data_IF_067377725770
#
_entry.id   IF_067377725770
#
_cell.length_a   1.000
_cell.length_b   1.000
_cell.length_c   1.000
_cell.angle_alpha   90.00
_cell.angle_beta   90.00
_cell.angle_gamma   90.00
#
_symmetry.space_group_name_H-M   'P 1'
#
loop_
_entity.id
_entity.type
_entity.pdbx_description
1 polymer ?
#
# COMPACT_ATOMS: atom_id res chain seq x y z
N UNK A 1 15.72 -20.34 -15.15
CA UNK A 1 14.16 -21.03 -13.88
C UNK A 1 13.28 -19.71 -13.11
N UNK A 2 13.09 -18.31 -14.16
CA UNK A 2 12.91 -17.20 -12.71
C UNK A 2 11.56 -16.51 -14.06
N UNK A 3 11.20 -17.31 -15.00
CA UNK A 3 9.78 -16.41 -15.89
C UNK A 3 8.94 -17.60 -15.29
N UNK A 4 8.87 -18.89 -14.67
CA UNK A 4 7.88 -19.74 -14.59
C UNK A 4 7.20 -19.05 -13.56
N UNK A 5 8.34 -18.89 -11.74
CA UNK A 5 7.64 -17.98 -10.97
C UNK A 5 6.89 -16.34 -11.06
N UNK A 6 7.44 -16.39 -11.36
CA UNK A 6 6.84 -14.65 -12.04
C UNK A 6 5.42 -15.34 -12.65
N UNK A 7 5.48 -16.13 -13.97
CA UNK A 7 3.96 -16.44 -14.45
C UNK A 7 3.01 -16.54 -14.00
N UNK A 8 3.63 -17.79 -12.79
CA UNK A 8 2.71 -17.79 -11.66
C UNK A 8 2.06 -16.93 -10.50
N UNK A 9 2.88 -15.70 -10.22
CA UNK A 9 2.30 -14.31 -9.53
C UNK A 9 1.41 -13.68 -10.20
N UNK A 10 2.26 -13.50 -11.53
CA UNK A 10 1.11 -12.63 -12.67
C UNK A 10 -0.29 -13.40 -12.78
N UNK A 11 -0.62 -14.99 -12.97
CA UNK A 11 -1.59 -15.05 -13.05
C UNK A 11 -2.16 -15.43 -12.21
N UNK A 12 -2.11 -15.36 -10.54
CA UNK A 12 -3.18 -14.61 -9.75
C UNK A 12 -3.24 -13.14 -9.53
N UNK A 13 -2.51 -12.33 -10.19
CA UNK A 13 -2.81 -11.17 -10.22
C UNK A 13 -3.80 -10.61 -11.51
N UNK A 14 -3.92 -11.26 -12.38
CA UNK A 14 -4.22 -10.94 -13.61
C UNK A 14 -5.60 -11.88 -14.33
N UNK A 15 -5.74 -12.83 -13.10
CA UNK A 15 -6.95 -13.41 -12.59
C UNK A 15 -7.94 -12.50 -12.39
N UNK A 16 -7.74 -11.60 -11.85
CA UNK A 16 -8.32 -10.19 -10.43
C UNK A 16 -8.77 -9.42 -11.63
N UNK A 17 -8.11 -9.06 -13.06
CA UNK A 17 -8.33 -7.91 -14.02
C UNK A 17 -9.88 -8.10 -14.90
N UNK A 18 -10.04 -9.38 -15.08
CA UNK A 18 -11.21 -10.17 -16.06
C UNK A 18 -12.32 -9.91 -15.69
N UNK A 19 -13.05 -9.04 -14.76
CA UNK A 19 -14.30 -9.00 -14.81
C UNK A 19 -14.75 -7.27 -14.55
N UNK A 20 -15.44 -7.00 -16.43
CA UNK A 20 -17.01 -6.35 -16.27
C UNK A 20 -15.93 -4.57 -17.03
N UNK A 21 -15.16 -4.19 -18.21
CA UNK A 21 -15.52 -2.57 -18.18
C UNK A 21 -16.99 -2.34 -19.08
N UNK A 22 -17.47 -1.52 -17.88
CA UNK A 22 -18.84 -0.23 -18.70
C UNK A 22 -18.42 0.75 -18.07
N UNK A 23 -18.59 1.46 -19.57
CA UNK A 23 -18.73 2.30 -20.03
C UNK A 23 -19.31 3.81 -18.74
N UNK A 24 -18.03 4.96 -18.31
CA UNK A 24 -18.94 5.79 -17.31
C UNK A 24 -17.79 7.35 -18.15
N UNK A 25 -18.92 8.10 -18.76
CA UNK A 25 -17.82 9.29 -19.25
C UNK A 25 -16.57 10.05 -18.68
N UNK A 26 -15.95 10.40 -19.34
CA UNK A 26 -14.80 11.12 -18.50
C UNK A 26 -14.90 12.57 -18.53
N UNK A 27 -15.64 13.50 -17.90
CA UNK A 27 -15.51 14.77 -17.71
C UNK A 27 -14.82 15.67 -17.10
N UNK A 28 -14.51 14.71 -15.65
CA UNK A 28 -14.03 15.86 -14.44
C UNK A 28 -12.43 14.95 -14.23
N UNK A 29 -12.04 14.52 -15.00
CA UNK A 29 -10.77 13.36 -14.61
C UNK A 29 -9.29 14.40 -15.21
N UNK A 30 -9.13 15.50 -14.04
CA UNK A 30 -7.86 15.79 -14.15
C UNK A 30 -6.89 14.71 -14.88
N UNK A 31 -6.11 14.50 -16.62
CA UNK A 31 -5.78 13.41 -17.33
C UNK A 31 -6.49 12.14 -17.27
N UNK A 32 -6.41 12.04 -18.10
CA UNK A 32 -6.73 10.65 -19.56
C UNK A 32 -5.17 10.36 -19.50
N UNK A 33 -4.85 10.00 -18.13
CA UNK A 33 -2.99 9.01 -18.73
C UNK A 33 -4.09 7.71 -19.18
N UNK A 34 -4.11 7.44 -20.74
CA UNK A 34 -4.00 6.46 -21.80
C UNK A 34 -3.27 5.12 -21.05
N UNK A 35 -3.85 4.38 -20.33
CA UNK A 35 -3.95 3.03 -19.86
C UNK A 35 -2.75 2.05 -21.07
N UNK A 36 -1.42 2.75 -21.64
CA UNK A 36 -1.06 1.73 -22.31
C UNK A 36 -0.56 0.71 -21.18
N UNK A 37 -0.75 -0.94 -21.84
CA UNK A 37 -0.49 -1.86 -21.41
C UNK A 37 1.15 -1.78 -21.90
N UNK A 38 1.85 -1.77 -21.42
CA UNK A 38 3.52 -2.11 -21.80
C UNK A 38 3.71 -3.24 -21.91
N UNK A 39 3.47 -4.12 -23.27
CA UNK A 39 4.11 -5.41 -23.30
C UNK A 39 5.50 -6.01 -23.42
N UNK A 40 6.58 -4.89 -23.59
CA UNK A 40 7.73 -5.18 -23.95
C UNK A 40 8.02 -6.53 -22.67
N UNK A 41 8.82 -7.20 -23.09
CA UNK A 41 9.55 -8.11 -22.62
C UNK A 41 10.93 -7.82 -21.89
N UNK A 42 11.30 -8.17 -20.64
CA UNK A 42 12.67 -7.61 -20.21
C UNK A 42 13.63 -8.27 -20.97
N UNK A 43 13.55 -9.43 -21.96
CA UNK A 43 14.15 -9.79 -22.73
C UNK A 43 14.66 -9.39 -24.13
N UNK A 44 13.67 -8.25 -24.46
CA UNK A 44 13.66 -7.60 -25.88
C UNK A 44 14.24 -6.49 -25.42
N UNK A 45 14.49 -5.70 -24.41
CA UNK A 45 15.13 -4.48 -24.02
C UNK A 45 16.90 -4.58 -24.60
N UNK A 46 17.19 -3.73 -25.16
CA UNK A 46 18.36 -2.98 -25.73
C UNK A 46 19.61 -3.60 -25.01
N UNK A 47 20.22 -4.48 -24.95
CA UNK A 47 21.66 -4.34 -23.99
C UNK A 47 22.33 -3.39 -23.76
N UNK A 48 22.83 -2.40 -24.23
CA UNK A 48 23.16 -1.07 -24.22
C UNK A 48 22.53 -0.21 -22.96
N UNK A 49 20.72 -0.30 -23.28
CA UNK A 49 20.04 0.23 -22.11
C UNK A 49 20.30 -0.60 -20.89
N UNK A 50 20.05 -1.83 -21.03
CA UNK A 50 20.32 -2.61 -19.79
C UNK A 50 21.86 -2.19 -19.27
N UNK A 51 22.62 -1.96 -19.95
CA UNK A 51 24.00 -1.71 -19.84
C UNK A 51 24.33 -0.35 -18.85
N UNK A 52 23.42 0.56 -19.66
CA UNK A 52 23.56 1.91 -19.08
C UNK A 52 22.62 2.09 -17.52
N UNK A 53 21.94 1.71 -18.13
CA UNK A 53 20.09 1.51 -16.40
C UNK A 53 21.55 0.75 -15.05
N UNK A 54 22.12 0.03 -15.29
CA UNK A 54 23.11 -0.92 -14.28
C UNK A 54 24.02 -0.05 -13.48
N UNK A 55 25.01 0.68 -15.34
CA UNK A 55 25.92 1.80 -14.24
C UNK A 55 25.26 2.98 -13.90
N UNK A 56 24.52 3.73 -14.48
CA UNK A 56 23.87 4.77 -13.82
C UNK A 56 22.62 4.89 -12.30
N UNK A 57 22.50 3.30 -12.21
CA UNK A 57 21.90 2.93 -10.91
C UNK A 57 22.87 2.96 -9.98
N UNK A 58 23.93 2.00 -10.26
CA UNK A 58 25.01 1.89 -9.08
C UNK A 58 25.59 3.33 -8.78
N UNK A 59 25.95 3.70 -9.59
CA UNK A 59 26.61 4.97 -9.62
C UNK A 59 26.62 6.12 -8.77
N UNK A 60 24.73 5.97 -8.59
CA UNK A 60 23.42 7.35 -8.15
C UNK A 60 23.31 6.53 -6.93
N UNK A 61 22.87 5.37 -6.64
CA UNK A 61 22.42 5.14 -5.74
C UNK A 61 22.41 5.18 -4.75
N UNK A 62 23.55 5.52 -3.57
CA UNK A 62 23.82 6.22 -2.34
C UNK A 62 23.24 7.94 -2.32
N UNK A 63 23.10 8.42 -3.59
CA UNK A 63 22.60 9.43 -3.49
C UNK A 63 21.04 9.81 -3.42
N UNK A 64 20.21 8.41 -3.26
CA UNK A 64 19.08 8.76 -2.87
C UNK A 64 18.70 8.43 -1.64
N UNK A 65 19.73 8.14 -0.84
CA UNK A 65 19.73 8.48 0.88
C UNK A 65 18.49 7.24 1.52
N UNK A 66 19.15 6.14 0.93
CA UNK A 66 17.71 4.94 1.20
C UNK A 66 18.24 4.07 2.40
N UNK A 67 17.70 4.58 3.57
CA UNK A 67 17.33 3.92 4.79
C UNK A 67 16.21 2.48 4.92
N UNK A 68 16.45 1.85 5.11
CA UNK A 68 15.39 0.82 5.07
C UNK A 68 15.60 -0.02 6.63
N UNK A 69 15.10 0.90 7.92
CA UNK A 69 15.09 0.13 9.19
C UNK A 69 14.41 -1.64 9.15
N UNK A 70 15.26 -2.51 9.99
CA UNK A 70 14.15 -3.63 10.21
C UNK A 70 13.22 -3.11 11.45
N UNK A 71 11.80 -3.72 11.10
CA UNK A 71 10.87 -3.47 12.14
C UNK A 71 10.17 -4.58 12.04
N UNK A 72 10.54 -5.77 12.97
CA UNK A 72 9.35 -6.62 12.49
C UNK A 72 9.01 -7.02 13.73
N UNK A 73 7.58 -6.32 13.76
CA UNK A 73 6.74 -6.31 14.83
C UNK A 73 5.63 -7.51 14.78
N UNK A 74 5.98 -8.62 15.14
CA UNK A 74 5.10 -9.89 14.76
C UNK A 74 5.22 -11.10 16.02
N UNK A 75 6.38 -10.86 17.01
CA UNK A 75 6.74 -11.47 18.04
C UNK A 75 5.35 -12.27 19.05
N UNK A 76 5.42 -13.14 19.69
CA UNK A 76 5.08 -14.01 21.09
C UNK A 76 4.28 -12.91 21.78
N UNK A 77 5.23 -11.94 22.28
CA UNK A 77 4.46 -11.19 23.24
C UNK A 77 3.71 -10.11 22.61
N UNK A 78 3.92 -9.43 21.32
CA UNK A 78 3.18 -8.49 20.55
C UNK A 78 1.84 -9.38 20.26
N UNK A 79 1.65 -10.72 20.17
CA UNK A 79 0.72 -11.30 19.48
C UNK A 79 -0.21 -11.79 20.90
N UNK A 80 -0.15 -11.94 22.29
CA UNK A 80 -0.10 -11.83 23.88
C UNK A 80 -0.35 -10.85 24.41
N UNK A 81 0.18 -9.86 23.95
CA UNK A 81 -0.42 -8.06 24.73
C UNK A 81 -1.89 -8.16 23.70
N UNK A 82 -1.40 -7.85 22.11
CA UNK A 82 -2.45 -6.71 21.34
C UNK A 82 -3.18 -7.84 20.80
N UNK A 83 -3.56 -8.84 20.81
CA UNK A 83 -4.31 -9.97 19.64
C UNK A 83 -4.13 -11.09 20.62
N UNK A 84 -4.25 -11.05 21.87
CA UNK A 84 -4.70 -12.37 22.62
C UNK A 84 -6.47 -13.07 22.38
N UNK A 85 -6.46 -14.31 21.72
CA UNK A 85 -7.31 -15.24 21.55
C UNK A 85 -8.32 -14.34 20.30
N UNK A 86 -7.33 -13.79 19.60
CA UNK A 86 -7.73 -12.98 18.18
C UNK A 86 -7.59 -14.00 16.60
N UNK A 87 -6.29 -14.76 17.32
CA UNK A 87 -5.93 -15.72 16.43
C UNK A 87 -5.50 -17.16 17.09
N UNK A 88 -6.20 -18.19 16.53
CA UNK A 88 -5.64 -19.49 16.95
C UNK A 88 -4.57 -20.07 16.94
N UNK A 89 -3.59 -21.15 17.86
CA UNK A 89 -2.62 -21.04 17.49
C UNK A 89 -2.27 -21.94 16.12
N UNK A 90 -3.35 -23.33 16.35
CA UNK A 90 -3.06 -23.42 14.57
C UNK A 90 -3.09 -22.39 13.49
N UNK A 91 -3.53 -21.63 13.68
CA UNK A 91 -3.46 -19.92 12.74
C UNK A 91 -2.06 -19.33 12.60
N UNK A 92 -1.35 -19.53 13.71
CA UNK A 92 0.21 -19.06 13.98
C UNK A 92 0.87 -20.07 13.81
N UNK A 93 1.01 -21.11 13.45
CA UNK A 93 1.87 -22.39 13.11
C UNK A 93 1.59 -22.61 11.64
N UNK A 94 0.21 -22.35 11.29
CA UNK A 94 -0.29 -23.37 9.86
C UNK A 94 0.68 -22.51 8.98
N UNK A 95 0.31 -22.77 7.82
CA UNK A 95 0.44 -22.15 6.42
C UNK A 95 0.01 -20.91 6.35
N UNK A 96 -0.64 -20.41 6.69
CA UNK A 96 -1.23 -18.77 6.96
C UNK A 96 -0.88 -18.60 8.03
N UNK A 97 0.29 -18.13 8.72
CA UNK A 97 0.84 -17.48 9.84
C UNK A 97 1.49 -16.55 9.10
N UNK A 98 2.10 -16.49 7.96
CA UNK A 98 2.60 -15.35 7.34
C UNK A 98 1.75 -14.05 7.01
N UNK A 99 0.69 -14.39 6.47
CA UNK A 99 -0.50 -13.35 6.59
C UNK A 99 -0.71 -13.16 7.32
N UNK A 100 -0.72 -13.37 8.55
CA UNK A 100 -1.32 -12.92 10.00
C UNK A 100 -0.41 -12.04 10.60
N UNK A 101 0.82 -12.48 10.20
CA UNK A 101 2.24 -11.61 10.54
C UNK A 101 2.54 -10.20 10.20
N UNK A 102 1.93 -10.62 8.54
CA UNK A 102 2.04 -9.35 8.22
C UNK A 102 1.33 -8.37 8.16
N UNK A 103 -0.49 -8.70 8.82
CA UNK A 103 -1.18 -8.17 9.10
C UNK A 103 -0.89 -7.25 10.48
N UNK A 104 -0.61 -7.95 10.96
CA UNK A 104 -0.34 -7.93 12.81
C UNK A 104 1.24 -6.40 12.74
N UNK A 105 1.93 -6.93 11.85
CA UNK A 105 3.04 -6.08 11.82
C UNK A 105 2.65 -4.80 11.17
N UNK A 106 1.91 -4.77 10.14
CA UNK A 106 1.49 -3.02 9.40
C UNK A 106 0.54 -2.95 10.65
N UNK A 107 -0.19 -3.09 11.38
CA UNK A 107 -1.02 -2.63 12.53
C UNK A 107 0.20 -2.05 13.50
N UNK A 108 1.34 -3.10 14.14
CA UNK A 108 2.28 -2.44 15.19
C UNK A 108 3.08 -1.54 14.67
N UNK A 109 3.17 -1.23 13.51
CA UNK A 109 3.60 -0.14 12.93
C UNK A 109 2.98 1.24 13.02
N UNK A 110 2.16 0.71 12.56
CA UNK A 110 0.83 2.17 13.20
C UNK A 110 0.76 2.47 14.40
N UNK A 111 0.39 1.52 15.11
CA UNK A 111 0.90 1.56 16.88
C UNK A 111 1.69 2.55 16.65
N UNK A 112 3.29 1.87 17.11
CA UNK A 112 4.38 2.25 17.33
C UNK A 112 4.52 3.92 16.29
N UNK A 113 4.43 4.20 15.84
CA UNK A 113 4.09 5.92 15.12
C UNK A 113 2.89 6.78 15.41
N UNK A 114 2.14 6.44 17.05
CA UNK A 114 1.26 7.01 17.18
C UNK A 114 -0.07 7.15 16.50
N UNK A 115 0.01 6.72 14.83
CA UNK A 115 -0.50 6.97 14.11
C UNK A 115 -2.12 6.29 13.84
N UNK A 116 -2.38 5.36 15.09
CA UNK A 116 -3.38 4.41 15.43
C UNK A 116 -3.68 4.83 17.14
N UNK A 117 -4.48 5.21 17.94
CA UNK A 117 -4.51 5.10 19.57
C UNK A 117 -5.81 4.71 19.95
N UNK A 118 -5.95 3.92 20.95
CA UNK A 118 -7.12 3.64 21.56
C UNK A 118 -7.90 5.06 21.90
N UNK A 119 -7.12 6.15 22.24
CA UNK A 119 -8.36 6.80 23.29
C UNK A 119 -8.38 8.26 21.89
N UNK A 120 -8.18 7.65 20.93
CA UNK A 120 -8.96 8.35 19.38
C UNK A 120 -9.74 8.06 18.41
N UNK A 121 -10.43 8.59 17.92
CA UNK A 121 -11.47 8.24 16.61
C UNK A 121 -10.34 7.40 15.58
N UNK A 122 -10.22 6.65 15.16
CA UNK A 122 -9.06 6.00 14.09
C UNK A 122 -10.32 5.61 12.86
N UNK A 123 -10.04 6.03 11.93
CA UNK A 123 -10.64 6.31 10.69
C UNK A 123 -9.83 5.15 9.43
N UNK A 124 -10.05 4.23 9.67
CA UNK A 124 -8.81 2.78 8.50
C UNK A 124 -9.80 2.66 7.42
N UNK A 125 -8.46 3.34 6.62
CA UNK A 125 -9.71 3.09 5.14
C UNK A 125 -8.39 2.26 4.46
N UNK A 126 -9.01 0.77 4.25
CA UNK A 126 -8.00 -0.43 3.47
C UNK A 126 -8.07 0.04 2.13
N UNK A 127 -7.42 0.01 1.65
CA UNK A 127 -7.08 -0.13 0.02
C UNK A 127 -7.09 -1.51 -0.67
N UNK A 128 -7.69 -1.35 -1.29
CA UNK A 128 -7.62 -3.40 -1.71
C UNK A 128 -8.15 -4.36 -1.10
N UNK A 129 -9.05 -4.36 -0.64
CA UNK A 129 -9.19 -4.64 1.01
C UNK A 129 -9.64 -6.15 0.76
N UNK A 130 -10.02 -6.84 -0.41
CA UNK A 130 -10.44 -7.88 -0.31
C UNK A 130 -11.27 -8.54 0.88
N UNK A 131 -11.01 -9.54 1.42
CA UNK A 131 -11.90 -10.13 2.33
C UNK A 131 -11.68 -9.31 4.13
N UNK A 132 -11.40 -8.10 4.01
CA UNK A 132 -10.77 -7.13 5.01
C UNK A 132 -10.28 -7.45 5.93
N UNK A 133 -9.37 -8.61 5.95
CA UNK A 133 -8.72 -9.13 7.03
C UNK A 133 -7.64 -8.33 7.35
N UNK A 134 -7.24 -7.01 6.84
CA UNK A 134 -6.24 -6.45 7.53
C UNK A 134 -7.54 -5.42 8.72
N UNK A 135 -8.17 -4.64 8.34
CA UNK A 135 -9.20 -4.03 8.47
C UNK A 135 -9.62 -4.84 10.07
N UNK A 136 -9.75 -6.45 10.29
CA UNK A 136 -10.08 -6.94 10.97
C UNK A 136 -8.76 -6.76 12.22
N UNK A 137 -7.67 -6.84 11.51
CA UNK A 137 -6.77 -6.90 12.50
C UNK A 137 -6.84 -5.34 12.95
N UNK A 138 -7.19 -4.21 12.49
CA UNK A 138 -6.74 -3.12 12.73
C UNK A 138 -7.95 -3.02 13.66
N UNK A 139 -9.16 -3.19 13.83
CA UNK A 139 -10.13 -3.23 14.91
C UNK A 139 -9.50 -3.98 16.11
N UNK A 140 -9.43 -5.38 15.63
CA UNK A 140 -8.53 -5.72 16.85
C UNK A 140 -7.32 -5.14 17.47
N UNK A 141 -6.78 -4.38 17.30
CA UNK A 141 -5.62 -3.77 17.59
C UNK A 141 -6.53 -2.63 18.70
N UNK A 142 -7.02 -1.87 17.77
CA UNK A 142 -7.70 -0.52 18.46
C UNK A 142 -8.66 -1.20 19.42
N UNK A 143 -8.88 -1.98 19.58
CA UNK A 143 -9.44 -2.37 20.70
C UNK A 143 -10.94 -2.35 20.47
N UNK A 144 -11.61 -2.56 19.25
CA UNK A 144 -12.65 -2.36 18.25
C UNK A 144 -12.63 -0.82 18.04
N UNK A 145 -12.41 0.00 18.97
CA UNK A 145 -12.16 1.14 18.71
C UNK A 145 -11.72 2.17 18.03
N UNK A 146 -12.41 1.95 15.99
CA UNK A 146 -12.49 2.23 14.91
C UNK A 146 -13.31 2.15 13.81
N UNK A 147 -13.63 2.94 12.79
CA UNK A 147 -14.26 3.17 11.68
C UNK A 147 -13.65 2.25 11.22
N UNK A 148 -14.13 1.86 9.51
CA UNK A 148 -13.68 1.19 8.62
C UNK A 148 -14.27 1.48 7.33
N UNK A 149 -13.26 1.71 6.02
CA UNK A 149 -13.88 1.93 4.99
C UNK A 149 -13.00 1.00 3.82
N UNK A 150 -13.87 0.21 3.61
CA UNK A 150 -13.49 -0.49 2.72
C UNK A 150 -13.21 -0.42 1.64
N UNK A 151 -12.53 -0.62 0.32
CA UNK A 151 -12.30 0.07 -0.89
C UNK A 151 -12.25 -1.26 -1.51
N UNK A 152 -12.55 -1.64 -2.92
CA UNK A 152 -11.83 -3.07 -3.69
C UNK A 152 -12.92 -2.68 -5.02
N UNK A 153 -11.99 -2.81 -6.49
CA UNK A 153 -12.63 -2.81 -7.46
C UNK A 153 -13.90 -4.16 -7.76
N UNK A 154 -13.76 -4.83 -7.05
CA UNK A 154 -14.02 -6.64 -7.39
C UNK A 154 -15.30 -6.95 -6.04
N UNK A 155 -16.47 -7.45 -7.03
CA UNK A 155 -17.78 -7.88 -6.23
C UNK A 155 -17.73 -9.50 -6.21
N UNK A 156 -17.32 -10.52 -4.92
CA UNK A 156 -17.62 -11.55 -4.98
C UNK A 156 -18.26 -11.56 -3.27
N UNK A 157 -19.11 -12.71 -3.29
CA UNK A 157 -19.13 -12.76 -1.93
C UNK A 157 -18.15 -13.96 -0.75
N UNK A 158 -17.00 -14.18 -1.45
CA UNK A 158 -15.83 -14.31 -0.24
C UNK A 158 -15.01 -13.26 0.00
N UNK A 159 -15.59 -12.10 -0.66
CA UNK A 159 -14.89 -10.66 0.43
C UNK A 159 -15.25 -10.16 0.92
N UNK A 160 -16.58 -10.47 1.20
CA UNK A 160 -17.06 -9.51 2.69
C UNK A 160 -17.00 -10.68 4.07
N UNK A 161 -16.21 -11.75 4.22
CA UNK A 161 -15.86 -12.76 4.95
C UNK A 161 -15.90 -12.16 6.47
N UNK A 162 -14.91 -10.91 6.20
CA UNK A 162 -14.99 -10.52 8.07
C UNK A 162 -15.99 -9.45 8.30
N UNK A 163 -16.73 -8.71 7.25
CA UNK A 163 -17.48 -7.60 7.20
C UNK A 163 -18.44 -7.56 8.28
N UNK A 164 -19.22 -9.07 8.04
CA UNK A 164 -20.30 -9.69 9.17
C UNK A 164 -19.67 -9.16 11.00
N UNK A 165 -18.38 -10.05 10.92
CA UNK A 165 -17.95 -9.59 12.20
C UNK A 165 -17.22 -8.70 13.04
N UNK A 166 -16.95 -7.47 12.18
CA UNK A 166 -16.41 -6.63 11.93
C UNK A 166 -17.63 -5.29 12.42
N UNK A 167 -19.22 -5.80 11.99
CA UNK A 167 -20.24 -5.07 12.21
C UNK A 167 -20.93 -5.82 14.23
N UNK A 168 -20.33 -6.93 14.17
CA UNK A 168 -20.95 -7.34 14.79
C UNK A 168 -20.27 -6.46 16.39
N UNK A 169 -18.78 -6.82 16.31
CA UNK A 169 -18.10 -5.56 17.57
C UNK A 169 -18.12 -4.34 17.72
N UNK A 170 -18.47 -3.85 15.86
CA UNK A 170 -19.04 -2.51 16.21
C UNK A 170 -20.32 -2.10 16.57
N UNK A 171 -21.46 -2.92 16.75
CA UNK A 171 -22.84 -2.71 17.06
C UNK A 171 -22.62 -3.05 18.60
N UNK A 172 -22.19 -3.89 19.03
CA UNK A 172 -21.80 -3.98 20.42
C UNK A 172 -20.93 -2.85 21.26
N UNK A 173 -20.05 -2.49 20.61
CA UNK A 173 -19.63 -0.86 21.22
C UNK A 173 -19.82 0.55 21.25
N UNK A 174 -20.85 0.38 19.99
CA UNK A 174 -21.74 1.13 19.88
C UNK A 174 -22.58 2.05 20.82
N UNK A 175 -23.30 0.18 21.29
CA UNK A 175 -24.62 0.43 22.40
C UNK A 175 -23.73 0.62 23.58
N UNK A 176 -22.62 0.27 23.81
CA UNK A 176 -22.14 0.03 25.33
C UNK A 176 -21.75 1.74 25.73
N UNK A 177 -20.99 1.91 24.48
CA UNK A 177 -20.15 3.50 25.04
C UNK A 177 -20.55 4.44 23.69
N UNK A 178 -20.19 5.57 24.16
CA UNK A 178 -20.91 6.74 23.11
C UNK A 178 -20.51 7.11 22.10
N UNK A 179 -19.41 5.93 21.27
CA UNK A 179 -19.15 5.53 20.29
C UNK A 179 -19.92 6.25 18.51
N UNK A 180 -19.22 6.27 17.90
CA UNK A 180 -20.40 6.17 16.71
C UNK A 180 -19.56 5.61 15.60
N UNK A 181 -19.41 4.17 15.52
CA UNK A 181 -18.15 4.21 14.71
C UNK A 181 -18.70 2.83 13.75
N UNK A 182 -18.36 3.49 12.30
CA UNK A 182 -19.05 2.83 11.74
C UNK A 182 -17.95 1.40 10.48
N UNK A 183 -18.61 1.10 9.50
CA UNK A 183 -18.30 0.45 8.30
C UNK A 183 -18.84 0.48 7.01
N UNK A 184 -18.15 1.20 6.20
CA UNK A 184 -18.45 1.27 4.97
C UNK A 184 -17.47 0.20 4.09
N UNK A 185 -18.45 -0.56 3.00
CA UNK A 185 -17.36 -1.14 1.61
C UNK A 185 -17.98 -0.46 0.85
N UNK A 186 -17.33 0.00 -0.09
CA UNK A 186 -17.22 0.57 -1.70
C UNK A 186 -17.23 -0.40 -2.28
N UNK A 187 -17.36 -0.78 -3.31
CA UNK A 187 -17.31 -1.32 -4.70
C UNK A 187 -16.90 -1.15 -5.75
N UNK A 188 -15.57 0.39 -5.76
CA UNK A 188 -15.20 0.90 -6.67
C UNK A 188 -14.11 0.99 -7.11
N UNK A 189 -13.97 1.40 -8.35
CA UNK A 189 -12.18 1.40 -8.94
C UNK A 189 -11.28 2.59 -8.16
N UNK A 190 -10.07 2.49 -7.58
CA UNK A 190 -9.65 3.45 -6.49
C UNK A 190 -9.56 4.63 -7.48
N UNK A 191 -8.82 4.85 -8.90
CA UNK A 191 -9.14 5.60 -9.80
C UNK A 191 -10.49 6.70 -9.70
N UNK A 192 -11.33 6.41 -9.62
CA UNK A 192 -12.83 7.07 -8.95
C UNK A 192 -13.36 7.45 -7.52
N UNK A 193 -12.23 6.57 -6.52
CA UNK A 193 -12.58 7.27 -5.45
C UNK A 193 -12.06 8.26 -4.71
N UNK A 194 -13.62 9.07 -4.12
CA UNK A 194 -13.50 10.34 -3.65
C UNK A 194 -14.18 10.12 -1.79
N UNK A 195 -12.50 10.41 -1.25
CA UNK A 195 -12.45 10.03 0.32
C UNK A 195 -13.67 11.07 1.02
N UNK A 196 -13.94 12.61 0.86
CA UNK A 196 -15.01 13.17 1.24
C UNK A 196 -16.49 12.42 1.05
N UNK A 197 -16.79 11.43 0.33
CA UNK A 197 -17.89 10.74 -0.08
C UNK A 197 -18.23 9.69 1.66
N UNK A 198 -17.17 9.44 2.08
CA UNK A 198 -17.30 8.83 3.24
C UNK A 198 -16.89 9.53 4.63
N UNK A 199 -16.31 10.11 4.35
CA UNK A 199 -16.20 11.13 5.60
C UNK A 199 -16.51 12.19 5.65
N UNK A 200 -18.08 12.51 6.62
CA UNK A 200 -18.72 13.44 6.44
C UNK A 200 -18.18 15.46 6.93
N UNK A 201 -18.49 16.09 6.85
CA UNK A 201 -18.15 17.15 7.92
C UNK A 201 -17.73 17.56 9.08
N UNK A 202 -19.11 16.39 10.08
CA UNK A 202 -19.59 16.43 11.14
C UNK A 202 -17.60 15.60 11.62
N UNK A 203 -18.16 14.65 11.11
CA UNK A 203 -16.49 13.59 11.37
C UNK A 203 -15.55 13.85 10.94
N UNK A 204 -14.81 15.31 10.26
CA UNK A 204 -13.78 15.93 9.93
C UNK A 204 -13.56 16.68 11.12
N UNK A 205 -14.52 17.24 12.01
CA UNK A 205 -14.11 17.98 13.03
C UNK A 205 -13.90 17.09 14.37
N UNK A 206 -13.94 15.80 14.30
CA UNK A 206 -13.98 14.92 15.79
C UNK A 206 -12.16 14.65 15.97
N UNK A 207 -11.47 14.89 15.75
CA UNK A 207 -9.97 14.98 16.53
C UNK A 207 -9.75 13.90 15.61
N UNK A 208 -9.77 13.26 14.15
CA UNK A 208 -9.76 11.41 13.97
C UNK A 208 -8.27 11.46 13.62
N UNK A 209 -7.88 10.22 13.82
CA UNK A 209 -6.65 9.48 13.25
C UNK A 209 -7.19 9.31 11.77
N UNK A 210 -7.02 9.26 10.40
CA UNK A 210 -7.18 8.72 9.44
C UNK A 210 -6.17 8.48 8.36
N UNK A 211 -6.15 6.92 8.29
CA UNK A 211 -5.07 6.31 7.85
C UNK A 211 -5.57 5.15 6.98
N UNK A 212 -4.62 5.57 5.87
CA UNK A 212 -4.84 4.51 5.00
C UNK A 212 -4.06 3.30 4.69
N UNK A 213 -4.25 2.17 4.51
CA UNK A 213 -3.50 0.84 4.78
C UNK A 213 -3.69 0.21 3.53
N UNK A 214 -2.85 -0.76 3.32
CA UNK A 214 -2.85 -1.98 2.16
C UNK A 214 -1.88 -2.92 2.73
N UNK A 215 -2.27 -3.97 2.83
CA UNK A 215 -1.30 -5.42 2.55
C UNK A 215 -0.63 -5.95 0.98
N UNK A 216 -1.25 -5.72 -0.34
CA UNK A 216 -0.79 -5.46 -1.17
C UNK A 216 -1.53 -4.76 -2.26
N UNK A 217 -0.88 -3.49 -2.16
CA UNK A 217 -1.23 -2.31 -3.15
C UNK A 217 -0.28 -2.11 -4.38
N UNK A 218 -0.42 -3.16 -5.41
CA UNK A 218 0.11 -3.41 -6.65
C UNK A 218 0.16 -2.24 -7.76
N UNK A 219 1.27 -1.81 -8.17
CA UNK A 219 0.96 -0.94 -9.54
C UNK A 219 0.82 0.20 -9.70
N UNK A 220 -0.01 0.42 -10.38
CA UNK A 220 -0.62 1.80 -10.54
C UNK A 220 -1.71 1.70 -9.38
N UNK A 221 -2.31 0.83 -8.51
CA UNK A 221 -3.26 1.40 -7.26
C UNK A 221 -2.74 1.97 -6.74
N UNK A 222 -1.39 1.42 -6.33
CA UNK A 222 -0.74 2.36 -5.28
C UNK A 222 -0.79 3.86 -5.79
N UNK A 223 0.05 4.51 -6.88
CA UNK A 223 -0.04 5.23 -7.30
C UNK A 223 -1.35 6.48 -7.47
N UNK A 224 -2.54 5.72 -7.83
CA UNK A 224 -3.95 6.78 -7.74
C UNK A 224 -4.31 6.51 -6.29
N UNK A 225 -3.96 5.62 -5.21
CA UNK A 225 -4.34 5.63 -4.03
C UNK A 225 -3.50 7.23 -3.34
N UNK A 226 -2.15 7.51 -3.82
CA UNK A 226 -1.66 8.07 -3.50
C UNK A 226 -2.13 9.37 -3.90
N UNK A 227 -2.46 9.66 -5.32
CA UNK A 227 -3.30 10.82 -5.75
C UNK A 227 -4.98 11.27 -5.22
N UNK A 228 -5.16 10.05 -4.66
CA UNK A 228 -6.47 10.76 -4.18
C UNK A 228 -6.63 11.06 -2.15
N UNK A 229 -5.17 10.12 -2.03
CA UNK A 229 -5.19 10.61 -0.64
C UNK A 229 -4.83 12.26 -0.35
N UNK A 230 -3.73 12.46 -1.33
CA UNK A 230 -3.22 14.27 -1.87
C UNK A 230 -4.50 14.57 -2.11
N UNK A 231 -5.38 14.50 -2.43
CA UNK A 231 -6.19 15.46 -2.93
C UNK A 231 -7.20 15.62 -2.02
N UNK A 232 -7.53 14.17 -0.77
CA UNK A 232 -8.01 14.79 0.25
C UNK A 232 -7.35 15.44 1.45
N UNK A 233 -6.56 15.56 1.48
CA UNK A 233 -5.20 15.96 2.43
C UNK A 233 -5.41 17.63 1.64
N UNK A 234 -5.42 18.02 0.88
CA UNK A 234 -5.20 19.11 0.16
C UNK A 234 -6.50 20.40 0.13
N UNK A 235 -8.08 18.96 0.42
CA UNK A 235 -9.05 19.73 0.68
C UNK A 235 -9.12 19.76 2.25
N UNK A 236 -8.44 19.04 3.15
CA UNK A 236 -8.70 19.17 4.68
C UNK A 236 -8.33 20.41 4.86
N UNK A 237 -6.83 20.52 4.07
CA UNK A 237 -6.12 21.77 4.51
C UNK A 237 -7.35 23.16 3.93
N UNK A 238 -7.59 22.81 2.83
CA UNK A 238 -8.64 24.24 2.14
C UNK A 238 -9.45 25.04 3.11
N UNK A 239 -9.55 23.24 4.27
CA UNK A 239 -11.04 23.90 4.75
C UNK A 239 -10.22 24.18 6.39
N UNK A 240 -9.01 24.47 6.57
CA UNK A 240 -8.46 24.53 7.83
C UNK A 240 -8.76 23.96 8.82
N UNK A 241 -8.94 22.22 8.80
CA UNK A 241 -9.92 21.44 9.90
C UNK A 241 -8.57 20.14 10.12
N UNK A 242 -6.95 20.22 9.79
CA UNK A 242 -5.98 19.82 9.30
C UNK A 242 -5.21 19.36 10.88
N UNK A 243 -5.39 20.68 11.91
CA UNK A 243 -5.34 20.39 13.10
C UNK A 243 -5.73 19.41 14.29
N UNK A 244 -7.00 19.13 13.58
CA UNK A 244 -8.31 18.09 13.90
C UNK A 244 -8.14 16.65 13.44
N UNK A 245 -6.76 16.70 13.08
CA UNK A 245 -6.51 15.32 11.93
C UNK A 245 -5.46 14.79 11.53
N UNK A 246 -5.49 13.73 12.27
CA UNK A 246 -3.97 13.53 11.98
C UNK A 246 -4.04 12.03 11.19
N UNK A 247 -3.16 12.06 9.75
CA UNK A 247 -2.80 11.36 8.37
C UNK A 247 -1.74 10.47 8.70
N UNK A 248 -2.06 9.05 8.02
CA UNK A 248 -1.17 8.49 7.85
C UNK A 248 -1.62 7.52 6.78
N UNK A 249 -0.15 6.95 6.22
CA UNK A 249 -0.04 6.08 5.26
C UNK A 249 0.54 4.79 5.46
N UNK A 250 0.16 3.38 5.29
CA UNK A 250 0.65 2.39 5.85
C UNK A 250 0.78 1.12 4.70
N UNK A 251 1.45 1.18 3.67
CA UNK A 251 1.08 0.81 2.53
C UNK A 251 2.30 -0.55 2.20
N UNK A 252 2.06 -1.72 2.48
CA UNK A 252 3.09 -3.09 1.64
C UNK A 252 3.21 -2.71 0.25
N UNK A 253 4.26 -3.22 -0.38
CA UNK A 253 4.66 -2.68 -1.52
C UNK A 253 4.91 -3.97 -1.95
N UNK A 254 4.21 -4.55 -3.13
CA UNK A 254 4.42 -5.42 -3.71
C UNK A 254 4.72 -5.46 -5.06
N UNK A 255 4.46 -5.43 -6.14
CA UNK A 255 4.32 -5.54 -7.70
C UNK A 255 4.61 -4.01 -8.34
N UNK A 256 6.27 -3.77 -8.05
CA UNK A 256 6.44 -2.09 -8.99
C UNK A 256 6.45 -2.57 -10.34
N UNK A 257 6.08 -4.04 -10.86
CA UNK A 257 6.77 -4.57 -12.34
C UNK A 257 5.08 -4.11 -13.02
N UNK A 258 4.16 -3.99 -11.77
CA UNK A 258 2.69 -3.24 -13.07
C UNK A 258 2.53 -2.00 -13.17
N UNK A 259 3.72 -1.13 -12.41
CA UNK A 259 3.70 0.38 -12.08
C UNK A 259 3.74 0.70 -13.93
N UNK A 260 2.91 1.71 -14.23
CA UNK A 260 3.39 2.28 -15.45
C UNK A 260 4.52 3.40 -15.22
N UNK A 261 5.20 4.12 -16.35
CA UNK A 261 5.83 5.26 -15.88
C UNK A 261 5.34 6.38 -15.82
N UNK A 262 4.12 6.39 -16.68
CA UNK A 262 3.13 7.56 -17.07
C UNK A 262 2.52 7.99 -15.82
N UNK A 263 1.97 6.81 -14.86
CA UNK A 263 1.58 7.06 -13.72
C UNK A 263 2.00 6.79 -12.22
N UNK A 264 3.22 6.74 -12.49
CA UNK A 264 4.33 6.88 -11.45
C UNK A 264 4.09 8.65 -10.70
N UNK A 265 3.96 8.49 -9.35
CA UNK A 265 3.96 9.67 -8.95
C UNK A 265 4.51 11.18 -8.77
N UNK A 266 6.56 10.48 -9.33
CA UNK A 266 7.21 11.70 -8.82
C UNK A 266 8.23 10.92 -9.95
N UNK A 267 7.82 10.77 -11.32
CA UNK A 267 8.58 10.24 -12.90
C UNK A 267 10.10 11.33 -13.15
N UNK A 268 9.82 12.68 -12.47
CA UNK A 268 10.54 13.93 -12.97
C UNK A 268 12.04 13.72 -11.94
N UNK A 269 11.59 13.48 -10.42
CA UNK A 269 12.47 13.13 -9.37
C UNK A 269 13.39 12.62 -9.83
N UNK A 270 12.91 10.96 -10.13
CA UNK A 270 13.67 9.83 -10.77
C UNK A 270 14.47 10.32 -11.60
N UNK A 271 13.88 10.67 -13.00
CA UNK A 271 14.59 11.41 -14.15
C UNK A 271 15.78 12.09 -13.59
N UNK A 272 15.47 13.50 -12.82
CA UNK A 272 16.36 14.09 -12.69
C UNK A 272 17.56 13.41 -11.81
N UNK A 273 17.64 12.58 -10.94
CA UNK A 273 18.41 11.81 -9.96
C UNK A 273 19.71 10.73 -10.80
N UNK A 274 18.73 10.23 -11.57
CA UNK A 274 19.55 9.37 -12.25
C UNK A 274 20.00 10.06 -13.70
N UNK A 275 19.64 11.16 -14.19
CA UNK A 275 20.01 11.54 -15.61
C UNK A 275 19.10 10.59 -16.38
N UNK A 276 18.22 10.14 -16.55
CA UNK A 276 17.52 9.10 -17.75
C UNK A 276 15.86 9.82 -17.99
N UNK A 277 15.91 9.35 -19.39
CA UNK A 277 14.70 9.89 -19.84
C UNK A 277 13.57 8.99 -19.88
N UNK A 278 12.39 9.34 -20.44
CA UNK A 278 11.09 8.40 -20.09
C UNK A 278 11.02 7.28 -20.47
N UNK A 279 11.67 6.81 -21.73
CA UNK A 279 11.91 5.71 -22.27
C UNK A 279 13.04 4.88 -21.27
N UNK A 280 13.82 5.60 -20.68
CA UNK A 280 14.98 4.58 -19.74
C UNK A 280 13.75 4.15 -18.16
N UNK A 281 13.55 5.60 -18.13
CA UNK A 281 12.34 5.58 -16.74
C UNK A 281 11.44 3.99 -16.96
N UNK A 282 10.92 3.82 -18.35
CA UNK A 282 9.79 2.89 -18.39
C UNK A 282 10.85 1.66 -18.07
N UNK A 283 11.85 0.94 -18.95
CA UNK A 283 12.95 0.02 -18.85
C UNK A 283 13.43 -0.11 -17.60
N UNK A 284 13.47 0.96 -16.89
CA UNK A 284 14.04 0.92 -14.96
C UNK A 284 13.19 0.74 -14.28
N UNK A 285 11.45 0.50 -14.34
CA UNK A 285 10.38 0.06 -13.90
C UNK A 285 10.41 -1.14 -14.20
N UNK A 286 10.77 -2.04 -15.18
CA UNK A 286 10.22 -2.98 -15.48
C UNK A 286 11.63 -4.05 -14.56
N UNK A 287 12.72 -2.81 -14.69
CA UNK A 287 13.71 -4.12 -14.29
C UNK A 287 13.79 -4.33 -12.53
N UNK A 288 12.54 -3.33 -12.08
CA UNK A 288 12.34 -3.72 -10.34
C UNK A 288 11.97 -5.40 -10.23
N UNK A 289 11.17 -6.06 -11.91
CA UNK A 289 10.57 -7.43 -11.42
C UNK A 289 11.62 -8.42 -10.98
N UNK A 290 13.26 -8.27 -11.61
CA UNK A 290 14.07 -8.88 -10.59
C UNK A 290 14.47 -9.34 -9.44
N UNK A 291 13.74 -8.01 -8.84
CA UNK A 291 14.41 -8.10 -7.45
C UNK A 291 13.57 -9.00 -6.93
N UNK A 292 12.39 -9.92 -7.34
CA UNK A 292 12.17 -10.99 -7.31
C UNK A 292 12.57 -12.60 -7.85
N UNK A 293 13.23 -12.43 -8.39
CA UNK A 293 13.77 -14.16 -9.22
C UNK A 293 14.34 -14.55 -8.08
N UNK A 294 14.50 -15.65 -8.06
CA UNK A 294 14.97 -17.34 -6.94
C UNK A 294 16.61 -17.19 -6.31
N UNK A 295 17.04 -16.58 -7.55
CA UNK A 295 18.93 -16.31 -7.34
C UNK A 295 19.32 -14.68 -6.79
N UNK A 296 18.92 -15.19 -5.43
CA UNK A 296 19.02 -13.91 -4.58
C UNK A 296 20.74 -13.00 -4.44
N UNK A 297 21.88 -14.46 -5.36
CA UNK A 297 22.99 -13.53 -5.35
C UNK A 297 23.70 -12.68 -6.84
N UNK A 298 22.51 -13.25 -7.45
CA UNK A 298 23.00 -12.52 -8.64
C UNK A 298 22.68 -11.12 -9.16
N UNK A 299 23.45 -10.01 -9.84
CA UNK A 299 23.63 -9.23 -9.93
C UNK A 299 22.17 -8.24 -10.64
N UNK A 300 21.22 -9.04 -10.97
CA UNK A 300 19.91 -8.87 -11.48
C UNK A 300 19.01 -8.99 -10.38
N UNK A 301 19.03 -9.71 -9.36
CA UNK A 301 18.75 -9.86 -8.21
C UNK A 301 18.52 -8.17 -7.36
N UNK A 302 19.88 -7.98 -7.10
CA UNK A 302 20.86 -6.88 -6.25
C UNK A 302 20.17 -5.49 -7.17
N UNK A 303 20.06 -5.46 -8.73
CA UNK A 303 19.81 -4.42 -9.41
C UNK A 303 18.28 -4.33 -9.00
N UNK A 304 17.02 -4.98 -9.07
CA UNK A 304 15.82 -5.27 -9.21
C UNK A 304 15.42 -4.64 -7.77
N UNK A 305 16.59 -5.58 -7.04
CA UNK A 305 15.91 -4.58 -5.44
C UNK A 305 16.18 -3.62 -5.52
N UNK A 306 17.77 -2.69 -5.91
CA UNK A 306 17.84 -1.17 -5.80
C UNK A 306 16.77 -0.75 -6.83
N UNK A 307 15.91 -0.57 -7.45
CA UNK A 307 15.24 0.13 -8.17
C UNK A 307 13.62 0.10 -7.31
N UNK A 308 13.66 -1.23 -6.52
CA UNK A 308 12.32 -1.09 -5.92
C UNK A 308 12.55 -0.37 -5.01
N UNK A 309 13.62 0.40 -4.45
CA UNK A 309 13.90 0.87 -3.39
C UNK A 309 14.28 2.36 -3.98
N UNK A 310 14.60 2.37 -5.20
CA UNK A 310 14.64 3.94 -5.40
C UNK A 310 13.13 4.19 -6.31
N UNK A 311 12.25 3.73 -6.67
CA UNK A 311 11.05 4.04 -6.51
C UNK A 311 10.24 4.13 -5.58
N UNK A 312 10.72 3.09 -4.23
CA UNK A 312 9.45 3.36 -3.40
C UNK A 312 10.25 4.96 -2.43
N UNK A 313 11.16 5.22 -2.37
CA UNK A 313 12.16 6.46 -1.98
C UNK A 313 11.42 7.50 -2.41
N UNK A 314 10.96 7.55 -4.39
CA UNK A 314 10.56 8.54 -5.22
C UNK A 314 9.33 8.86 -4.28
N UNK A 315 8.77 7.97 -3.86
CA UNK A 315 6.85 8.01 -3.08
C UNK A 315 6.85 8.32 -2.19
N UNK A 316 7.68 8.13 -1.02
CA UNK A 316 8.44 8.90 0.37
C UNK A 316 8.46 10.34 0.08
N UNK A 317 9.74 10.84 -0.64
CA UNK A 317 9.61 12.36 -1.34
C UNK A 317 8.28 12.87 -2.10
N UNK A 318 7.41 12.05 -2.70
CA UNK A 318 6.38 13.14 -3.26
C UNK A 318 5.34 13.39 -2.32
N UNK A 319 5.19 12.10 -1.08
CA UNK A 319 4.34 12.13 -0.02
C UNK A 319 5.06 13.11 1.14
N UNK A 320 5.84 13.17 1.34
CA UNK A 320 7.02 14.56 1.37
C UNK A 320 6.86 15.93 1.20
N UNK A 321 6.97 15.78 -0.25
CA UNK A 321 6.56 17.27 -0.90
C UNK A 321 4.62 17.89 -0.85
N UNK A 322 3.90 16.98 -0.29
CA UNK A 322 3.19 17.05 -0.65
C UNK A 322 2.16 16.78 0.98
N UNK A 323 2.81 17.59 1.74
CA UNK A 323 2.62 17.80 3.17
C UNK A 323 2.84 16.77 4.72
N UNK A 324 3.06 15.51 4.31
CA UNK A 324 3.64 14.37 5.05
C UNK A 324 5.00 14.70 5.90
N UNK A 325 4.83 15.17 6.45
CA UNK A 325 6.37 15.33 8.00
C UNK A 325 7.15 14.59 7.80
N UNK A 326 7.12 13.40 7.55
CA UNK A 326 8.04 12.26 7.60
C UNK A 326 7.23 10.41 6.76
N UNK A 327 8.05 10.54 6.47
CA UNK A 327 8.16 8.91 5.58
C UNK A 327 9.52 8.35 5.78
N UNK A 328 9.21 7.21 5.70
CA UNK A 328 10.02 5.90 5.79
C UNK A 328 9.47 4.93 5.11
N UNK A 329 10.54 3.79 4.55
CA UNK A 329 10.84 2.32 4.55
C UNK A 329 10.97 1.51 5.29
N UNK A 330 10.63 0.88 5.76
CA UNK A 330 10.60 -0.36 6.42
C UNK A 330 10.42 -1.69 6.42
N UNK A 331 11.15 -2.53 6.71
CA UNK A 331 11.07 -3.89 6.42
C UNK A 331 10.64 -4.53 7.32
N UNK A 332 9.14 -4.63 7.20
CA UNK A 332 8.01 -4.78 8.11
C UNK A 332 8.11 -6.75 8.76
N UNK A 333 8.88 -7.51 7.59
CA UNK A 333 8.37 -8.98 7.33
C UNK A 333 9.74 -9.40 7.20
N UNK A 334 9.49 -10.65 7.57
CA UNK A 334 11.24 -11.64 7.56
C UNK A 334 11.12 -11.87 6.25
N UNK A 335 12.16 -11.33 5.28
CA UNK A 335 12.40 -11.84 4.19
C UNK A 335 12.09 -13.33 3.39
N UNK A 336 12.30 -14.23 4.49
CA UNK A 336 11.92 -15.73 4.53
C UNK A 336 10.43 -15.97 4.29
N UNK A 337 9.40 -15.08 4.51
CA UNK A 337 8.29 -15.19 4.46
C UNK A 337 7.79 -14.89 3.07
N UNK A 338 8.61 -14.04 2.32
CA UNK A 338 8.13 -13.10 1.39
C UNK A 338 9.31 -11.60 0.73
N UNK A 339 9.35 -11.76 -0.72
CA UNK A 339 9.91 -10.89 -1.34
C UNK A 339 9.48 -9.60 -0.81
N UNK A 340 8.01 -9.33 -0.69
CA UNK A 340 7.50 -8.46 -0.58
C UNK A 340 7.47 -7.86 0.88
N UNK A 341 8.51 -7.66 1.26
CA UNK A 341 8.38 -7.56 2.69
C UNK A 341 8.96 -5.53 2.99
N UNK A 342 8.41 -5.24 2.97
CA UNK A 342 8.69 -3.61 2.75
C UNK A 342 7.47 -2.87 3.00
N UNK A 343 7.25 -1.69 3.63
CA UNK A 343 6.45 -0.69 4.08
C UNK A 343 6.87 0.33 3.02
N UNK A 344 5.75 1.25 2.68
CA UNK A 344 5.88 2.94 2.59
C UNK A 344 5.08 3.44 3.67
N UNK A 345 5.25 3.83 4.32
CA UNK A 345 5.00 4.82 5.55
C UNK A 345 5.51 6.73 5.69
N UNK A 346 3.87 7.10 5.85
CA UNK A 346 3.77 8.70 5.85
C UNK A 346 3.11 8.72 6.59
N UNK A 347 3.23 9.94 7.83
CA UNK A 347 2.42 10.90 9.10
C UNK A 347 2.93 12.23 8.74
#
# INVERSE_FOLDING_TARGET
MGEETLKKHLEKCKKSLKRKADEISDENIITPRLWLKNDIKISDFPEEIISKLKKVINENYDNFKINISKRLLYDEDIIKIDFNNIFSKEQLIGKNSKNIFQEISIYENAKKLNIVSDNCNNIVIELGCGAAELSKTFQAGCKNNSSHILIDRMKYASKNKFDREILEKLNQLNQQKCYNNFLVRDTIDIKNMDVKSYINEDKEKENNNIIFISKHLCGNAFELSIEKIISYLKYIKNKNIESNNKFGIIIATCCHYLLNSNTYCYSEYIKKMLNINDKELDYMIRLASWGTIKDIQSDNFKLGKKVKYILDKGRCEYLKLNGFKNTEIVEFIDSTYTKENTLVIAY
#
